data_IF_611671070821
#
_entry.id   IF_611671070821
#
_cell.length_a   1.000
_cell.length_b   1.000
_cell.length_c   1.000
_cell.angle_alpha   90.00
_cell.angle_beta   90.00
_cell.angle_gamma   90.00
#
_symmetry.space_group_name_H-M   'P 1'
#
loop_
_entity.id
_entity.type
_entity.pdbx_description
1 polymer ?
#
# COMPACT_ATOMS: atom_id res chain seq x y z
N UNK A 1 21.33 -26.35 30.20
CA UNK A 1 21.02 -25.32 30.14
C UNK A 1 20.69 -25.19 28.67
N UNK A 2 19.68 -25.12 27.95
CA UNK A 2 19.40 -24.91 26.69
C UNK A 2 19.26 -23.49 25.84
N UNK A 3 19.67 -22.80 25.43
CA UNK A 3 19.78 -22.03 24.72
C UNK A 3 18.46 -22.10 23.51
N UNK A 4 17.15 -21.93 24.06
CA UNK A 4 16.30 -21.45 22.62
C UNK A 4 16.81 -20.64 21.85
N UNK A 5 17.07 -20.99 20.59
CA UNK A 5 17.32 -20.47 19.43
C UNK A 5 15.81 -19.75 18.87
N UNK A 6 15.31 -18.66 19.19
CA UNK A 6 14.41 -17.36 18.42
C UNK A 6 14.99 -17.63 16.95
N UNK A 7 14.31 -18.86 16.78
CA UNK A 7 14.33 -19.06 14.71
C UNK A 7 13.02 -17.36 14.44
N UNK A 8 13.68 -16.75 14.38
CA UNK A 8 12.75 -15.52 12.98
C UNK A 8 11.85 -16.16 12.23
N UNK A 9 10.15 -16.51 13.12
CA UNK A 9 9.52 -17.01 12.00
C UNK A 9 10.06 -16.89 10.42
N UNK A 10 9.91 -17.04 9.61
CA UNK A 10 10.07 -17.51 8.28
C UNK A 10 9.13 -16.51 7.53
N UNK A 11 8.03 -16.32 8.39
CA UNK A 11 6.69 -15.88 7.84
C UNK A 11 6.71 -14.35 7.67
N UNK A 12 7.35 -13.64 7.68
CA UNK A 12 7.21 -12.15 7.53
C UNK A 12 7.78 -11.93 5.85
N UNK A 13 8.59 -12.87 5.45
CA UNK A 13 8.45 -12.46 3.85
C UNK A 13 8.75 -11.14 3.15
N UNK A 14 9.33 -10.15 4.04
CA UNK A 14 9.97 -9.15 3.69
C UNK A 14 8.71 -7.56 3.36
N UNK A 15 7.68 -8.35 4.29
CA UNK A 15 6.32 -7.49 4.76
C UNK A 15 6.96 -6.96 6.24
N UNK A 16 7.18 -5.16 5.84
CA UNK A 16 7.33 -4.83 7.11
C UNK A 16 6.05 -3.69 7.04
N UNK A 17 6.01 -3.05 8.53
CA UNK A 17 4.80 -2.01 8.60
C UNK A 17 4.98 -0.68 7.21
N UNK A 18 6.13 -0.61 7.56
CA UNK A 18 6.39 0.33 6.25
C UNK A 18 5.43 0.47 4.89
N UNK A 19 5.53 -0.95 4.07
CA UNK A 19 4.55 -1.77 3.19
C UNK A 19 3.87 -1.18 2.91
N UNK A 20 2.87 -0.99 4.20
CA UNK A 20 1.24 -0.62 4.23
C UNK A 20 0.97 0.93 4.34
N UNK A 21 -0.28 0.87 3.74
CA UNK A 21 -0.90 2.35 4.00
C UNK A 21 -2.25 2.11 4.58
N UNK A 22 -2.75 2.97 5.20
CA UNK A 22 -4.63 3.69 5.23
C UNK A 22 -5.13 4.12 4.27
N UNK A 23 -5.57 3.24 3.40
CA UNK A 23 -6.43 3.97 2.07
C UNK A 23 -8.18 3.21 1.94
N UNK A 24 -8.91 3.75 1.48
CA UNK A 24 -9.96 3.98 2.26
C UNK A 24 -10.79 3.64 0.79
N UNK A 25 -10.75 4.38 -0.12
CA UNK A 25 -11.59 4.14 -1.43
C UNK A 25 -10.97 3.36 -2.51
N UNK A 26 -10.57 2.22 -2.12
CA UNK A 26 -10.80 0.97 -2.84
C UNK A 26 -11.70 0.22 -1.97
N UNK A 27 -12.35 0.32 -1.06
CA UNK A 27 -14.08 -0.58 -0.51
C UNK A 27 -14.76 -0.26 -0.91
N UNK A 28 -15.47 -0.94 -1.36
CA UNK A 28 -17.16 -1.06 -1.76
C UNK A 28 -17.59 -0.11 -0.55
N UNK A 29 -18.87 0.25 -1.25
CA UNK A 29 -20.36 0.59 0.35
C UNK A 29 -20.77 -0.64 0.99
N UNK A 30 -20.10 -0.22 2.94
CA UNK A 30 -20.49 -0.83 3.62
C UNK A 30 -19.09 -2.04 4.20
N UNK A 31 -18.13 -1.65 3.38
CA UNK A 31 -16.94 -2.11 3.49
C UNK A 31 -15.76 -1.65 5.13
N UNK A 32 -15.94 -0.68 5.06
CA UNK A 32 -15.00 0.20 6.63
C UNK A 32 -15.96 -0.78 7.59
N UNK A 33 -16.85 -1.02 7.73
CA UNK A 33 -17.13 -1.61 9.14
C UNK A 33 -16.89 -3.14 8.76
N UNK A 34 -16.32 -3.55 8.13
CA UNK A 34 -16.25 -5.16 7.79
C UNK A 34 -14.69 -5.66 7.73
N UNK A 35 -13.72 -4.40 7.22
CA UNK A 35 -12.31 -4.34 7.25
C UNK A 35 -11.93 -3.33 7.68
N UNK A 36 -10.23 -3.37 8.13
CA UNK A 36 -9.66 -2.38 8.39
C UNK A 36 -9.10 -1.65 6.81
N UNK A 37 -9.13 -0.66 6.62
CA UNK A 37 -8.52 -0.63 5.31
C UNK A 37 -7.16 -0.18 5.18
N UNK A 38 -6.44 -0.93 5.04
CA UNK A 38 -5.26 -0.70 5.05
C UNK A 38 -4.90 -2.31 3.93
N UNK A 39 -4.13 -1.63 2.82
CA UNK A 39 -3.42 -1.71 1.35
C UNK A 39 -1.75 -2.09 1.35
N UNK A 40 -1.46 -2.61 0.51
CA UNK A 40 0.16 -2.48 0.14
C UNK A 40 0.37 -1.30 -0.77
N UNK A 41 1.14 -0.60 0.04
CA UNK A 41 1.99 0.42 -0.84
C UNK A 41 2.52 0.39 -2.14
N UNK A 42 2.46 -0.53 -3.04
CA UNK A 42 3.37 -0.68 -4.31
C UNK A 42 3.77 0.51 -5.17
N UNK A 43 2.92 1.64 -4.67
CA UNK A 43 3.52 2.73 -5.88
C UNK A 43 4.92 3.40 -5.01
N UNK A 44 4.83 3.18 -3.98
CA UNK A 44 6.55 3.51 -2.83
C UNK A 44 7.33 2.33 -3.16
N UNK A 45 7.12 1.17 -3.35
CA UNK A 45 7.99 0.16 -3.55
C UNK A 45 7.95 0.24 -5.39
N UNK A 46 7.45 0.77 -5.85
CA UNK A 46 7.81 0.67 -7.52
C UNK A 46 9.06 2.10 -7.59
N UNK A 47 8.34 2.81 -6.92
CA UNK A 47 9.55 3.76 -6.81
C UNK A 47 10.97 3.70 -6.39
N UNK A 48 10.92 2.68 -5.87
CA UNK A 48 12.64 2.47 -5.35
C UNK A 48 13.54 1.56 -6.23
N UNK A 49 12.77 1.06 -7.25
CA UNK A 49 13.56 0.26 -7.95
C UNK A 49 13.52 1.20 -9.65
N UNK A 50 12.39 1.75 -9.87
CA UNK A 50 12.58 2.50 -11.07
C UNK A 50 12.14 4.02 -11.14
N UNK A 51 12.44 4.80 -11.76
CA UNK A 51 12.91 6.24 -11.44
C UNK A 51 11.68 6.93 -12.74
N UNK A 52 10.53 5.93 -13.39
CA UNK A 52 9.37 6.63 -14.03
C UNK A 52 8.47 6.35 -13.13
N UNK A 53 7.27 6.96 -13.16
CA UNK A 53 5.99 7.08 -12.61
C UNK A 53 4.78 6.52 -13.94
N UNK A 54 4.37 5.32 -13.62
CA UNK A 54 3.34 4.90 -14.40
C UNK A 54 2.65 5.62 -14.36
N UNK A 55 1.70 6.37 -14.47
CA UNK A 55 0.84 7.45 -14.37
C UNK A 55 0.31 7.53 -15.78
N UNK A 56 1.50 7.96 -16.69
CA UNK A 56 1.11 7.90 -18.13
C UNK A 56 0.31 6.98 -18.37
N UNK A 57 1.48 5.49 -18.37
CA UNK A 57 0.81 4.16 -18.83
C UNK A 57 -0.50 3.82 -18.62
N UNK A 58 -1.00 4.39 -17.06
CA UNK A 58 -2.08 3.91 -16.79
C UNK A 58 -3.14 4.69 -17.44
N UNK A 59 -3.13 6.24 -17.21
CA UNK A 59 -3.58 7.18 -18.37
C UNK A 59 -4.08 6.52 -19.86
N UNK A 60 -2.85 5.99 -20.28
CA UNK A 60 -2.71 5.26 -21.66
C UNK A 60 -3.82 3.77 -21.86
N UNK A 61 -4.41 2.95 -20.44
CA UNK A 61 -4.85 1.89 -20.56
C UNK A 61 -6.23 2.50 -20.30
N UNK A 62 -6.93 3.52 -19.75
CA UNK A 62 -7.69 3.91 -19.79
C UNK A 62 -8.85 3.95 -20.85
N UNK A 63 -9.23 3.60 -21.44
CA UNK A 63 -9.64 3.54 -22.89
C UNK A 63 -11.21 3.34 -22.98
N UNK A 64 -11.41 2.04 -22.44
CA UNK A 64 -12.72 1.72 -21.88
C UNK A 64 -13.81 2.47 -20.51
N UNK A 65 -14.64 3.49 -21.17
CA UNK A 65 -15.57 3.84 -19.89
C UNK A 65 -16.31 3.40 -18.58
N UNK A 66 -16.74 1.75 -19.11
CA UNK A 66 -16.97 0.94 -18.32
C UNK A 66 -16.28 0.20 -17.26
N UNK A 67 -14.66 0.25 -17.79
CA UNK A 67 -13.58 0.34 -16.41
C UNK A 67 -12.69 1.28 -15.77
N UNK A 68 -12.93 1.92 -16.40
CA UNK A 68 -12.65 3.58 -15.94
C UNK A 68 -12.10 3.66 -14.43
N UNK A 69 -13.37 3.56 -13.56
CA UNK A 69 -13.39 3.45 -12.25
C UNK A 69 -11.75 2.97 -11.62
N UNK A 70 -10.83 1.56 -12.06
CA UNK A 70 -10.30 0.63 -11.85
C UNK A 70 -8.84 1.25 -11.70
N UNK A 71 -9.22 2.45 -13.49
CA UNK A 71 -7.99 3.05 -13.33
C UNK A 71 -7.92 4.38 -12.84
N UNK A 72 -9.13 4.62 -12.49
CA UNK A 72 -9.18 6.19 -11.95
C UNK A 72 -8.86 5.74 -10.26
N UNK A 73 -9.29 5.01 -9.74
CA UNK A 73 -8.99 4.59 -8.19
C UNK A 73 -6.98 4.21 -7.99
N UNK A 74 -6.87 3.88 -9.27
CA UNK A 74 -5.08 3.60 -9.19
C UNK A 74 -4.36 4.68 -9.64
N UNK A 75 -5.01 5.57 -10.31
CA UNK A 75 -4.34 7.33 -10.57
C UNK A 75 -4.28 7.71 -9.25
N UNK A 76 -5.40 7.50 -8.23
CA UNK A 76 -5.92 8.43 -6.73
C UNK A 76 -4.95 7.72 -5.91
N UNK A 77 -4.61 6.31 -5.57
CA UNK A 77 -3.83 5.83 -4.72
C UNK A 77 -1.64 6.18 -4.89
N UNK A 78 -1.81 6.07 -6.80
CA UNK A 78 -0.30 6.66 -6.42
C UNK A 78 -0.78 7.83 -6.23
N UNK A 79 -1.46 8.87 -6.43
CA UNK A 79 -0.95 10.58 -5.83
C UNK A 79 -1.20 10.46 -4.27
N UNK A 80 -2.02 9.87 -3.56
CA UNK A 80 -2.11 9.55 -2.15
C UNK A 80 -0.85 8.94 -1.67
N UNK A 81 -0.10 7.83 -2.17
CA UNK A 81 1.03 7.26 -1.58
C UNK A 81 1.93 8.06 -1.51
N UNK A 82 1.76 9.19 -2.81
CA UNK A 82 3.51 10.15 -2.71
C UNK A 82 3.03 11.05 -1.59
N UNK A 83 1.81 11.47 -1.05
CA UNK A 83 1.79 12.28 -0.45
C UNK A 83 1.81 11.71 1.65
N UNK A 84 1.79 10.23 1.42
CA UNK A 84 1.66 9.98 2.60
C UNK A 84 2.69 8.69 2.86
N UNK A 85 4.77 9.30 2.09
CA UNK A 85 5.46 8.37 2.27
C UNK A 85 5.63 7.88 3.77
N UNK A 86 5.75 9.06 4.65
CA UNK A 86 5.61 8.82 5.94
C UNK A 86 4.58 8.46 6.85
N UNK A 87 3.80 7.72 6.30
CA UNK A 87 2.04 7.39 7.32
C UNK A 87 2.24 6.43 8.16
N UNK A 88 3.70 5.36 8.12
CA UNK A 88 4.09 4.69 9.22
C UNK A 88 4.79 5.28 10.31
N UNK A 89 5.44 6.05 10.24
CA UNK A 89 6.12 7.06 11.64
C UNK A 89 5.88 7.54 12.61
N UNK A 90 4.37 7.68 12.45
CA UNK A 90 2.80 8.37 12.86
C UNK A 90 2.49 7.49 13.71
N UNK A 91 2.75 6.08 13.57
CA UNK A 91 2.00 5.29 14.87
C UNK A 91 3.40 3.89 14.76
N UNK A 92 4.59 4.35 15.34
CA UNK A 92 5.39 3.77 15.21
C UNK A 92 5.59 4.25 17.10
N UNK A 93 4.93 5.24 17.37
CA UNK A 93 5.36 5.35 18.94
C UNK A 93 4.73 5.34 19.94
N UNK A 94 3.23 3.96 20.07
CA UNK A 94 3.06 3.53 20.67
C UNK A 94 3.28 1.99 21.45
N UNK A 95 4.19 2.03 21.19
CA UNK A 95 4.67 0.20 21.70
C UNK A 95 6.65 0.56 22.64
N UNK A 96 6.40 1.71 23.46
CA UNK A 96 7.66 1.78 23.94
C UNK A 96 7.18 1.98 25.31
#
# INVERSE_FOLDING_TARGET
MHYAILLEEPYNGGFRADCFLHYEKHLKPGGLSEVTPVVIDCPRQWRKTRNQPLVGAIQTLNTDPGYSVYYTNTLDFVEFSGKSEQWWEQHVKEST
#
